data_IF_259330717344
#
_entry.id   IF_259330717344
#
_cell.length_a   1.000
_cell.length_b   1.000
_cell.length_c   1.000
_cell.angle_alpha   90.00
_cell.angle_beta   90.00
_cell.angle_gamma   90.00
#
_symmetry.space_group_name_H-M   'P 1'
#
loop_
_entity.id
_entity.type
_entity.pdbx_description
1 polymer ?
#
# COMPACT_ATOMS: atom_id res chain seq x y z
N UNK A 1 -0.11 40.64 -19.89
CA UNK A 1 -0.72 39.45 -19.56
C UNK A 1 -0.15 38.32 -20.36
N UNK A 2 -0.06 37.22 -19.73
CA UNK A 2 1.11 36.14 -20.12
C UNK A 2 0.15 35.13 -20.45
N UNK A 3 0.62 35.00 -21.79
CA UNK A 3 0.31 33.44 -22.51
C UNK A 3 0.94 32.26 -22.29
N UNK A 4 -0.06 31.12 -21.68
CA UNK A 4 0.91 29.97 -21.71
C UNK A 4 0.56 29.02 -22.61
N UNK A 5 1.27 28.43 -23.34
CA UNK A 5 1.21 27.39 -24.08
C UNK A 5 1.15 25.91 -23.69
N UNK A 6 0.65 25.34 -24.13
CA UNK A 6 0.14 23.52 -23.87
C UNK A 6 0.73 22.69 -25.09
N UNK A 7 2.18 22.17 -25.24
CA UNK A 7 2.64 21.55 -26.15
C UNK A 7 1.80 20.25 -26.18
N UNK A 8 1.49 19.43 -27.22
CA UNK A 8 0.72 17.85 -27.36
C UNK A 8 0.98 17.63 -28.18
N UNK A 9 1.54 16.15 -28.77
CA UNK A 9 1.74 15.76 -30.04
C UNK A 9 0.56 14.29 -29.98
N UNK A 10 0.31 14.58 -31.38
CA UNK A 10 -1.17 13.72 -31.69
C UNK A 10 -0.66 12.34 -32.32
N UNK A 11 -1.40 11.69 -32.24
CA UNK A 11 -1.23 9.72 -32.90
C UNK A 11 -0.49 9.58 -34.16
N UNK A 12 -0.18 11.20 -34.71
CA UNK A 12 0.41 10.87 -36.08
C UNK A 12 1.98 11.67 -35.85
N UNK A 13 2.44 11.66 -34.75
CA UNK A 13 3.72 12.72 -34.67
C UNK A 13 3.75 13.76 -34.57
N UNK A 14 2.72 14.99 -35.08
CA UNK A 14 2.44 16.22 -35.25
C UNK A 14 2.28 16.71 -34.03
N UNK A 15 3.26 17.79 -33.58
CA UNK A 15 3.12 18.96 -32.91
C UNK A 15 2.07 19.93 -33.00
N UNK A 16 1.47 19.87 -31.78
CA UNK A 16 0.65 21.21 -31.84
C UNK A 16 0.67 21.90 -30.57
N UNK A 17 -0.03 23.04 -30.34
CA UNK A 17 0.45 24.23 -29.44
C UNK A 17 -1.10 24.52 -28.98
N UNK A 18 -1.44 24.38 -28.21
CA UNK A 18 -2.81 25.40 -27.60
C UNK A 18 -2.60 26.38 -26.76
N UNK A 19 -2.73 27.60 -26.88
CA UNK A 19 -2.73 28.69 -25.88
C UNK A 19 -3.76 29.43 -25.05
N UNK A 20 -3.45 29.69 -23.81
CA UNK A 20 -4.92 29.96 -23.02
C UNK A 20 -3.59 31.04 -22.69
N UNK A 21 -4.48 32.15 -21.81
CA UNK A 21 -4.15 33.02 -20.56
C UNK A 21 -4.08 32.85 -19.31
N UNK A 22 -2.81 33.32 -19.03
CA UNK A 22 -2.40 32.86 -17.36
C UNK A 22 -3.31 33.16 -16.76
N UNK A 23 -4.02 33.81 -16.62
CA UNK A 23 -5.44 34.06 -15.53
C UNK A 23 -7.10 33.44 -15.83
N UNK A 24 -6.58 32.39 -16.62
CA UNK A 24 -7.95 31.36 -17.19
C UNK A 24 -8.26 30.96 -16.28
N UNK A 25 -9.47 30.47 -16.00
CA UNK A 25 -10.33 29.99 -14.72
C UNK A 25 -10.79 28.18 -15.33
N UNK A 26 -10.56 28.37 -16.46
CA UNK A 26 -10.93 27.09 -16.76
C UNK A 26 -10.22 26.16 -17.71
N UNK A 27 -10.02 25.37 -17.84
CA UNK A 27 -9.36 24.84 -19.18
C UNK A 27 -9.76 23.59 -19.26
N UNK A 28 -9.71 23.18 -20.74
CA UNK A 28 -10.75 21.76 -21.53
C UNK A 28 -9.74 21.73 -22.29
N UNK A 29 -8.85 20.26 -22.37
CA UNK A 29 -8.04 19.52 -23.32
C UNK A 29 -8.60 18.06 -23.51
N UNK A 30 -9.75 18.54 -24.39
CA UNK A 30 -10.61 17.53 -24.93
C UNK A 30 -10.01 17.01 -26.75
N UNK A 31 -10.49 15.68 -26.95
CA UNK A 31 -9.94 15.46 -28.33
C UNK A 31 -8.99 15.65 -29.32
N UNK A 32 -7.46 15.64 -28.06
CA UNK A 32 -6.50 16.48 -28.70
C UNK A 32 -5.27 15.21 -29.36
N UNK A 33 -5.99 13.85 -29.64
CA UNK A 33 -6.01 12.36 -30.28
C UNK A 33 -4.31 12.80 -29.20
N UNK A 34 -4.09 13.15 -28.56
CA UNK A 34 -2.69 13.20 -27.99
C UNK A 34 -1.93 11.69 -27.79
N UNK A 35 -0.67 11.23 -28.23
CA UNK A 35 -0.21 10.64 -27.20
C UNK A 35 0.79 10.82 -25.98
N UNK A 36 1.08 12.19 -26.11
CA UNK A 36 2.10 13.11 -24.99
C UNK A 36 1.26 14.44 -25.15
N UNK A 37 0.85 14.86 -23.76
CA UNK A 37 0.38 16.05 -23.31
C UNK A 37 1.07 17.11 -22.32
N UNK A 38 1.77 17.94 -22.74
CA UNK A 38 2.48 18.51 -21.44
C UNK A 38 1.89 19.76 -21.04
N UNK A 39 1.07 19.64 -19.77
CA UNK A 39 0.79 20.28 -19.03
C UNK A 39 1.72 21.33 -17.83
N UNK A 40 2.53 21.05 -18.34
CA UNK A 40 3.98 22.02 -17.04
C UNK A 40 3.58 23.21 -17.17
N UNK A 41 2.59 24.31 -18.01
CA UNK A 41 2.65 25.64 -18.29
C UNK A 41 1.25 25.51 -16.88
N UNK A 42 0.44 24.87 -16.94
CA UNK A 42 -0.52 24.85 -15.67
C UNK A 42 0.56 25.46 -14.05
N UNK A 43 1.07 25.71 -13.78
CA UNK A 43 1.74 25.83 -13.02
C UNK A 43 1.84 27.37 -12.82
N UNK A 44 2.18 28.59 -14.28
CA UNK A 44 1.38 29.94 -14.29
C UNK A 44 0.18 30.25 -14.06
N UNK A 45 -0.98 29.45 -13.93
CA UNK A 45 -2.70 29.24 -13.76
C UNK A 45 -3.56 29.53 -12.26
N UNK A 46 -2.52 30.40 -11.52
CA UNK A 46 -2.45 30.48 -9.88
C UNK A 46 -4.41 30.32 -9.81
N UNK A 47 -5.62 30.88 -10.81
CA UNK A 47 -7.04 31.31 -10.83
C UNK A 47 -7.40 30.26 -11.28
N UNK A 48 -6.61 28.78 -12.04
CA UNK A 48 -7.48 27.73 -12.28
C UNK A 48 -8.46 27.36 -11.66
N UNK A 49 -10.10 27.17 -11.67
CA UNK A 49 -10.95 26.18 -10.97
C UNK A 49 -11.30 25.24 -11.57
N UNK A 50 -11.27 24.97 -12.91
CA UNK A 50 -11.98 23.78 -13.33
C UNK A 50 -10.78 23.40 -14.60
N UNK A 51 -10.25 21.87 -14.03
CA UNK A 51 -9.68 21.21 -15.18
C UNK A 51 -9.79 20.12 -15.81
N UNK A 52 -10.36 19.97 -17.06
CA UNK A 52 -10.89 18.90 -17.16
C UNK A 52 -9.99 18.34 -18.95
N UNK A 53 -9.38 16.72 -18.35
CA UNK A 53 -8.36 16.33 -20.01
C UNK A 53 -9.06 14.72 -19.94
N UNK A 54 -9.90 15.47 -21.36
CA UNK A 54 -10.66 14.23 -21.76
C UNK A 54 -10.83 13.71 -22.90
N UNK A 55 -10.98 12.15 -23.19
CA UNK A 55 -10.97 11.63 -24.96
C UNK A 55 -9.99 11.52 -24.98
N UNK A 56 -8.46 11.82 -24.60
CA UNK A 56 -7.39 11.48 -25.32
C UNK A 56 -7.38 10.28 -25.14
N UNK A 57 -7.52 9.89 -26.87
CA UNK A 57 -7.46 8.11 -26.99
C UNK A 57 -6.04 7.41 -27.00
N UNK A 58 -5.06 8.12 -27.30
CA UNK A 58 -4.04 7.49 -26.75
C UNK A 58 -2.88 7.95 -26.31
N UNK A 59 -3.20 8.79 -24.99
CA UNK A 59 -2.63 9.12 -23.87
C UNK A 59 -2.11 8.11 -22.92
N UNK A 60 -1.01 7.55 -23.05
CA UNK A 60 -0.35 6.75 -21.89
C UNK A 60 -0.32 7.62 -20.64
N UNK A 61 0.69 8.35 -20.56
CA UNK A 61 0.82 9.04 -19.33
C UNK A 61 0.59 10.33 -19.50
N UNK A 62 0.29 11.04 -18.42
CA UNK A 62 -0.25 12.41 -17.93
C UNK A 62 0.71 12.87 -15.94
N UNK A 63 1.34 13.69 -16.28
CA UNK A 63 1.89 14.62 -15.39
C UNK A 63 0.92 15.36 -14.68
N UNK A 64 0.42 15.33 -13.11
CA UNK A 64 -0.25 16.34 -12.84
C UNK A 64 0.79 16.91 -11.76
N UNK A 65 1.55 16.91 -11.68
CA UNK A 65 2.29 18.14 -11.00
C UNK A 65 2.54 19.63 -11.21
N UNK A 66 2.11 20.17 -12.13
CA UNK A 66 1.83 21.25 -12.36
C UNK A 66 0.08 21.81 -11.63
N UNK A 67 -0.51 21.13 -11.48
CA UNK A 67 -1.52 21.59 -10.87
C UNK A 67 -1.63 21.69 -9.15
N UNK A 68 -0.51 21.29 -9.00
CA UNK A 68 -0.45 21.95 -7.19
C UNK A 68 0.19 23.47 -7.35
N UNK A 69 0.48 24.00 -7.82
CA UNK A 69 0.48 25.50 -8.37
C UNK A 69 -1.05 26.21 -8.45
N UNK A 70 -2.39 25.68 -8.84
CA UNK A 70 -3.61 25.51 -8.63
C UNK A 70 -4.23 25.53 -7.49
N UNK A 71 -3.94 26.22 -6.76
CA UNK A 71 -4.88 26.21 -4.76
C UNK A 71 -6.47 26.18 -5.04
N UNK A 72 -7.03 27.17 -5.97
CA UNK A 72 -8.14 27.57 -6.38
C UNK A 72 -8.92 26.58 -7.48
N UNK A 73 -8.18 25.22 -7.40
CA UNK A 73 -9.13 24.17 -8.63
C UNK A 73 -10.00 23.78 -7.47
N UNK A 74 -10.82 23.81 -8.19
CA UNK A 74 -12.46 23.25 -7.79
C UNK A 74 -12.81 21.96 -8.12
N UNK A 75 -12.71 22.32 -9.81
CA UNK A 75 -13.39 20.46 -10.73
C UNK A 75 -11.71 20.17 -11.24
N UNK A 76 -11.93 18.88 -10.66
CA UNK A 76 -10.71 17.97 -12.19
C UNK A 76 -11.06 16.61 -12.48
N UNK A 77 -11.67 16.77 -13.98
CA UNK A 77 -11.91 15.80 -14.52
C UNK A 77 -11.02 14.98 -15.13
N UNK A 78 -10.66 13.73 -15.59
CA UNK A 78 -9.40 12.77 -16.22
C UNK A 78 -10.59 11.91 -16.67
N UNK A 79 -11.17 12.42 -17.87
CA UNK A 79 -12.10 11.56 -18.57
C UNK A 79 -11.52 10.60 -19.76
N UNK A 80 -11.95 9.47 -20.14
CA UNK A 80 -11.90 8.88 -21.70
C UNK A 80 -10.67 8.93 -21.94
N UNK A 81 -9.79 8.58 -21.36
CA UNK A 81 -8.32 8.22 -21.75
C UNK A 81 -7.78 6.98 -21.70
N UNK A 82 -7.94 5.99 -22.39
CA UNK A 82 -8.25 4.71 -22.36
C UNK A 82 -7.09 3.81 -21.87
N UNK A 83 -6.10 4.57 -23.01
CA UNK A 83 -5.02 3.87 -22.83
C UNK A 83 -4.04 4.74 -21.74
N UNK A 84 -4.17 5.47 -21.02
CA UNK A 84 -3.68 6.01 -19.14
C UNK A 84 -3.32 4.88 -18.59
N UNK A 85 -1.89 4.16 -18.38
CA UNK A 85 -1.29 3.18 -17.30
C UNK A 85 -1.10 3.47 -16.11
N UNK A 86 -0.88 5.04 -15.59
CA UNK A 86 -0.64 5.08 -14.46
C UNK A 86 -1.09 6.55 -14.29
N UNK A 87 -1.33 7.01 -13.25
CA UNK A 87 -1.29 8.07 -13.43
C UNK A 87 -1.69 8.72 -11.89
N UNK A 88 -0.36 9.29 -11.17
CA UNK A 88 -0.32 9.64 -9.35
C UNK A 88 -1.04 10.94 -9.53
N UNK A 89 -2.13 10.99 -8.00
CA UNK A 89 -2.55 11.84 -7.67
C UNK A 89 -2.28 12.58 -6.22
N UNK A 90 -0.73 12.61 -5.93
CA UNK A 90 -0.02 13.34 -5.42
C UNK A 90 -0.03 14.59 -4.55
N UNK A 91 0.08 15.41 -6.27
CA UNK A 91 -0.58 16.40 -6.76
C UNK A 91 -1.80 17.70 -6.49
N UNK A 92 -2.92 16.61 -6.17
CA UNK A 92 -4.12 16.92 -6.03
C UNK A 92 -4.17 17.03 -4.64
N UNK A 93 -3.69 16.73 -3.55
CA UNK A 93 -2.77 17.01 -2.19
C UNK A 93 -3.14 18.27 -2.12
N UNK A 94 -2.77 19.48 -2.69
CA UNK A 94 -1.94 20.48 -3.06
C UNK A 94 -3.64 21.68 -3.39
N UNK A 95 -4.41 20.82 -3.97
CA UNK A 95 -5.67 21.39 -4.64
C UNK A 95 -6.79 21.25 -3.29
N UNK A 96 -6.77 22.22 -2.07
CA UNK A 96 -7.63 21.52 -1.37
C UNK A 96 -8.71 22.29 -1.83
N UNK A 97 -9.22 22.63 -2.44
CA UNK A 97 -10.73 23.14 -2.41
C UNK A 97 -11.38 22.60 -3.59
N UNK A 98 -10.72 21.53 -3.66
CA UNK A 98 -11.98 20.63 -5.02
C UNK A 98 -13.01 19.80 -4.60
N UNK A 99 -13.97 20.08 -5.06
CA UNK A 99 -15.73 20.01 -4.99
C UNK A 99 -16.02 18.79 -5.91
N UNK A 100 -15.19 18.42 -6.98
CA UNK A 100 -15.92 17.22 -7.73
C UNK A 100 -14.65 17.01 -8.28
N UNK A 101 -14.53 15.63 -8.03
CA UNK A 101 -13.61 15.16 -8.74
C UNK A 101 -14.15 13.78 -9.83
N UNK A 102 -13.70 13.79 -10.86
CA UNK A 102 -14.50 12.79 -11.84
C UNK A 102 -13.06 11.95 -12.66
N UNK A 103 -13.08 10.98 -12.72
CA UNK A 103 -12.27 9.70 -13.58
C UNK A 103 -13.32 8.33 -14.14
N UNK A 104 -13.71 9.14 -15.39
CA UNK A 104 -14.35 7.73 -16.27
C UNK A 104 -13.58 6.99 -17.58
N UNK A 105 -13.42 6.11 -17.29
CA UNK A 105 -13.25 5.23 -18.53
C UNK A 105 -11.79 5.48 -18.65
N UNK A 106 -10.86 5.06 -18.12
CA UNK A 106 -9.12 5.08 -17.43
C UNK A 106 -9.02 3.82 -17.57
N UNK A 107 -9.41 2.77 -18.63
CA UNK A 107 -9.53 1.70 -18.62
C UNK A 107 -8.00 0.67 -18.51
N UNK A 108 -6.88 1.35 -18.69
CA UNK A 108 -5.66 0.73 -18.27
C UNK A 108 -4.70 1.17 -17.16
N UNK A 109 -5.44 2.10 -16.61
CA UNK A 109 -5.07 2.11 -15.47
C UNK A 109 -4.77 0.68 -14.45
N UNK A 110 -3.29 0.58 -13.45
CA UNK A 110 -3.19 -0.43 -13.04
C UNK A 110 -3.46 -0.29 -11.82
N UNK A 111 -3.10 0.77 -11.20
CA UNK A 111 -4.09 0.86 -9.65
C UNK A 111 -4.24 2.61 -9.18
N UNK A 112 -5.17 3.32 -8.96
CA UNK A 112 -5.29 4.09 -8.10
C UNK A 112 -5.20 4.31 -6.73
N UNK A 113 -4.16 5.32 -6.25
CA UNK A 113 -4.17 5.95 -4.89
C UNK A 113 -5.31 7.04 -4.99
N UNK A 114 -6.29 6.83 -3.61
CA UNK A 114 -6.87 8.21 -3.57
C UNK A 114 -6.98 8.59 -2.71
N UNK A 115 -5.55 8.36 -1.93
CA UNK A 115 -5.49 8.29 -1.09
C UNK A 115 -5.18 10.55 -0.70
N UNK A 116 -4.56 10.94 -1.44
CA UNK A 116 -4.56 12.04 -2.20
C UNK A 116 -5.58 13.41 -2.38
N UNK A 117 -6.76 12.73 -2.08
CA UNK A 117 -8.40 13.26 -2.10
C UNK A 117 -8.67 13.67 -0.71
N UNK A 118 -7.84 12.96 0.75
CA UNK A 118 -8.36 13.35 1.96
C UNK A 118 -7.97 14.46 2.25
N UNK A 119 -7.15 15.07 1.88
CA UNK A 119 -7.00 16.91 1.96
C UNK A 119 -7.90 18.12 1.38
N UNK A 120 -9.16 16.92 0.42
CA UNK A 120 -10.17 18.09 -0.28
C UNK A 120 -11.24 18.01 1.15
N UNK A 121 -10.66 18.49 1.84
CA UNK A 121 -12.19 18.87 2.56
C UNK A 121 -13.53 19.12 1.61
N UNK A 122 -13.58 19.63 1.11
CA UNK A 122 -14.62 20.11 0.32
C UNK A 122 -15.16 19.62 -0.48
N UNK A 123 -14.70 17.84 -0.99
CA UNK A 123 -15.27 17.05 -1.96
C UNK A 123 -16.46 17.13 -1.61
N UNK A 124 -17.89 17.15 -2.48
CA UNK A 124 -19.00 16.84 -2.71
C UNK A 124 -19.42 16.23 -3.39
N UNK A 125 -18.54 15.75 -4.47
CA UNK A 125 -19.01 14.72 -5.47
C UNK A 125 -17.58 14.02 -5.96
N UNK A 126 -17.96 12.47 -5.84
CA UNK A 126 -16.53 11.64 -6.68
C UNK A 126 -17.36 10.45 -7.07
N UNK A 127 -16.82 10.91 -8.68
CA UNK A 127 -17.49 9.58 -9.66
C UNK A 127 -16.23 9.03 -10.59
N UNK A 128 -16.10 7.82 -9.97
CA UNK A 128 -14.90 6.81 -10.70
C UNK A 128 -15.52 5.94 -11.34
N UNK A 129 -15.71 6.04 -12.76
CA UNK A 129 -16.45 5.00 -13.30
C UNK A 129 -15.39 4.43 -14.02
N UNK A 130 -15.67 3.13 -15.05
CA UNK A 130 -14.32 1.51 -15.28
C UNK A 130 -13.27 2.70 -15.40
N UNK A 131 -12.77 2.84 -14.23
CA UNK A 131 -10.74 3.35 -14.13
C UNK A 131 -9.76 1.68 -13.69
N UNK A 132 -9.59 1.34 -14.80
CA UNK A 132 -8.73 0.31 -14.96
C UNK A 132 -9.77 -1.65 -14.35
N UNK A 133 -9.47 -2.35 -15.02
CA UNK A 133 -10.53 -3.73 -15.31
C UNK A 133 -10.64 -4.63 -14.16
N UNK A 134 -9.05 -4.89 -13.82
CA UNK A 134 -8.07 -5.72 -13.31
C UNK A 134 -8.08 -5.61 -11.70
N UNK A 135 -7.97 -4.03 -10.64
CA UNK A 135 -7.66 -4.23 -9.79
C UNK A 135 -8.61 -3.71 -8.60
N UNK A 136 -8.36 -3.42 -7.97
CA UNK A 136 -9.34 -3.40 -6.50
C UNK A 136 -8.64 -1.62 -6.31
N UNK A 137 -9.71 -0.54 -5.99
CA UNK A 137 -9.55 0.59 -5.63
C UNK A 137 -10.06 0.43 -4.14
N UNK A 138 -9.17 0.99 -3.36
CA UNK A 138 -8.75 1.14 -1.95
C UNK A 138 -9.66 2.56 -1.23
N UNK A 139 -11.11 2.20 -0.82
CA UNK A 139 -12.70 3.26 -0.11
C UNK A 139 -11.38 3.19 0.99
N UNK A 140 -10.98 2.75 1.55
CA UNK A 140 -10.79 2.75 3.19
C UNK A 140 -10.22 4.43 3.16
N UNK A 141 -9.76 5.23 2.79
CA UNK A 141 -9.48 6.91 3.05
C UNK A 141 -10.58 7.60 2.64
N UNK A 142 -11.61 6.95 1.96
CA UNK A 142 -12.85 7.61 1.75
C UNK A 142 -13.84 7.69 2.87
N UNK A 143 -13.58 6.70 3.89
CA UNK A 143 -14.98 6.45 4.53
C UNK A 143 -15.98 7.32 5.34
N UNK A 144 -14.94 8.27 5.69
CA UNK A 144 -15.27 9.44 6.65
C UNK A 144 -15.92 10.51 5.58
N UNK A 145 -15.77 10.44 4.50
CA UNK A 145 -16.52 11.58 3.40
C UNK A 145 -17.67 11.27 3.27
N UNK A 146 -18.56 11.99 3.15
CA UNK A 146 -19.82 11.90 2.49
C UNK A 146 -20.29 12.58 0.99
N UNK A 147 -19.19 12.69 -0.06
CA UNK A 147 -20.00 12.96 -1.15
C UNK A 147 -21.02 12.35 -1.95
N UNK A 148 -21.49 13.09 -3.19
CA UNK A 148 -22.34 11.91 -3.70
C UNK A 148 -21.13 11.45 -4.59
N UNK A 149 -21.64 9.96 -4.17
CA UNK A 149 -20.82 8.47 -4.51
C UNK A 149 -21.16 8.02 -6.35
N UNK A 150 -20.53 8.37 -7.05
CA UNK A 150 -20.61 7.43 -8.28
C UNK A 150 -19.74 5.97 -8.22
N UNK A 151 -19.26 5.27 -8.14
CA UNK A 151 -18.30 4.35 -8.30
C UNK A 151 -18.92 3.03 -8.91
N UNK A 152 -18.18 3.03 -10.04
CA UNK A 152 -18.75 1.83 -10.81
C UNK A 152 -17.07 1.21 -11.32
N UNK A 153 -16.54 0.36 -10.02
CA UNK A 153 -15.46 -0.51 -10.17
C UNK A 153 -15.50 -1.05 -9.15
N UNK A 154 -14.62 -2.10 -9.30
CA UNK A 154 -14.11 -3.02 -7.92
C UNK A 154 -13.74 -2.50 -6.95
N UNK A 155 -14.10 -2.35 -6.00
CA UNK A 155 -13.39 -1.76 -4.29
C UNK A 155 -13.27 -2.17 -3.54
N UNK A 156 -12.02 -2.50 -2.60
CA UNK A 156 -11.93 -3.00 -1.31
C UNK A 156 -11.53 -1.78 -0.43
N UNK A 157 -11.65 -2.58 1.08
CA UNK A 157 -11.62 -1.48 2.03
C UNK A 157 -10.42 -2.66 2.88
N UNK A 158 -9.57 -1.95 3.68
CA UNK A 158 -8.84 -2.39 4.82
C UNK A 158 -10.03 -2.93 5.75
N UNK A 159 -10.67 -2.10 6.58
CA UNK A 159 -11.92 -2.57 7.56
C UNK A 159 -12.67 -3.99 7.18
N UNK A 160 -12.82 -4.37 8.33
CA UNK A 160 -13.87 -5.77 7.87
C UNK A 160 -14.96 -5.56 7.44
N UNK A 161 -16.12 -6.39 6.90
CA UNK A 161 -17.53 -6.15 5.96
C UNK A 161 -18.29 -5.83 7.20
N UNK A 162 -18.48 -6.41 7.93
CA UNK A 162 -19.03 -6.81 9.22
C UNK A 162 -18.61 -5.02 9.95
N UNK A 163 -18.13 -4.27 9.85
CA UNK A 163 -17.68 -2.99 10.51
C UNK A 163 -17.74 -1.75 9.38
N UNK A 164 -17.78 -2.34 8.13
CA UNK A 164 -18.60 -1.51 7.01
C UNK A 164 -20.38 -1.17 7.07
N UNK A 165 -20.23 -2.27 6.99
CA UNK A 165 -22.22 -2.59 7.17
C UNK A 165 -22.69 -1.73 8.41
N UNK A 166 -21.66 -1.87 9.39
CA UNK A 166 -22.39 -1.21 11.08
C UNK A 166 -21.78 0.60 10.95
N UNK A 167 -20.63 0.30 10.51
CA UNK A 167 -20.57 2.06 10.80
C UNK A 167 -20.71 2.91 9.68
N UNK A 168 -20.64 2.18 8.17
CA UNK A 168 -20.00 2.70 6.92
C UNK A 168 -21.34 2.44 6.29
N UNK A 169 -22.93 2.44 6.11
CA UNK A 169 -23.73 1.94 5.39
C UNK A 169 -24.43 2.48 4.32
N UNK A 170 -23.83 3.73 4.16
CA UNK A 170 -23.66 4.29 2.52
C UNK A 170 -22.69 3.67 1.76
N UNK A 171 -21.78 3.22 1.94
CA UNK A 171 -20.32 2.63 1.14
C UNK A 171 -20.71 1.23 1.07
N UNK A 172 -21.38 0.53 1.75
CA UNK A 172 -21.83 -1.19 1.59
C UNK A 172 -22.26 -1.34 0.14
N UNK A 173 -22.67 -0.39 -0.99
CA UNK A 173 -23.23 -0.85 -2.16
C UNK A 173 -22.11 -0.88 -2.92
N UNK A 174 -20.93 -0.14 -2.96
CA UNK A 174 -19.65 0.23 -3.56
C UNK A 174 -18.76 -1.37 -3.39
N UNK A 175 -18.70 -1.50 -2.09
CA UNK A 175 -17.38 -2.42 -1.48
C UNK A 175 -18.07 -3.86 -2.43
N UNK A 176 -16.69 -4.22 -2.71
CA UNK A 176 -16.65 -5.85 -2.75
C UNK A 176 -15.89 -6.98 -1.96
N UNK A 177 -14.54 -6.27 -1.79
CA UNK A 177 -14.15 -7.13 -0.84
C UNK A 177 -13.57 -6.40 0.36
N UNK A 178 -13.29 -6.89 1.84
CA UNK A 178 -12.64 -6.52 2.98
C UNK A 178 -11.79 -7.37 3.53
N UNK A 179 -10.97 -6.16 4.56
CA UNK A 179 -9.76 -6.93 5.03
C UNK A 179 -8.75 -7.57 4.39
N UNK A 180 -8.69 -6.28 3.00
CA UNK A 180 -8.08 -6.26 1.85
C UNK A 180 -6.84 -5.41 2.45
N UNK A 181 -5.60 -5.53 2.50
CA UNK A 181 -4.39 -4.68 1.90
C UNK A 181 -3.91 -4.53 0.31
N UNK A 182 -4.73 -3.21 -0.03
CA UNK A 182 -4.40 -3.56 -1.48
C UNK A 182 -2.99 -2.30 -1.62
N UNK A 183 -2.75 -1.60 -1.26
CA UNK A 183 -1.55 -0.73 -1.64
C UNK A 183 -0.89 -0.27 -0.03
N UNK A 184 -0.32 -0.11 -0.15
CA UNK A 184 0.56 0.82 1.32
C UNK A 184 0.66 2.16 1.62
N UNK A 185 -0.04 2.32 2.61
CA UNK A 185 -0.02 3.79 2.92
C UNK A 185 0.85 4.90 3.39
N UNK A 186 0.70 5.99 2.93
CA UNK A 186 1.41 7.06 3.36
C UNK A 186 1.45 7.64 4.86
N UNK A 187 2.33 8.30 5.54
CA UNK A 187 1.88 8.54 7.31
C UNK A 187 0.51 10.12 6.72
N UNK A 188 -0.04 10.20 6.30
CA UNK A 188 -0.88 11.01 6.15
C UNK A 188 -2.23 10.21 6.18
N UNK A 189 -2.17 8.82 5.33
CA UNK A 189 -3.42 8.02 5.32
C UNK A 189 -3.72 7.10 6.24
N UNK A 190 -2.47 6.53 7.20
CA UNK A 190 -2.35 6.10 8.22
C UNK A 190 -3.14 7.07 9.07
N UNK A 191 -2.77 8.35 9.45
CA UNK A 191 -2.99 8.83 10.63
C UNK A 191 -4.80 9.73 10.29
N UNK A 192 -5.25 8.77 9.03
CA UNK A 192 -6.67 9.02 8.43
C UNK A 192 -6.95 7.87 8.93
N UNK A 193 -6.35 7.08 8.31
CA UNK A 193 -7.34 4.93 9.01
C UNK A 193 -7.43 4.72 10.25
N UNK A 194 -6.44 5.06 11.12
CA UNK A 194 -5.62 4.50 12.16
C UNK A 194 -6.90 4.69 13.01
N UNK A 195 -7.63 6.15 13.55
CA UNK A 195 -8.74 5.91 14.14
C UNK A 195 -9.65 5.43 13.82
N UNK A 196 -10.14 4.60 12.34
CA UNK A 196 -11.27 3.92 12.68
C UNK A 196 -10.82 2.54 12.83
N UNK A 197 -9.57 2.36 12.68
CA UNK A 197 -9.44 0.97 13.35
C UNK A 197 -8.95 0.59 14.53
N UNK A 198 -8.79 1.68 15.31
CA UNK A 198 -8.45 1.90 17.06
C UNK A 198 -9.94 1.68 17.07
N UNK A 199 -11.00 2.47 16.74
CA UNK A 199 -12.41 2.27 17.47
C UNK A 199 -13.13 0.94 17.05
N UNK A 200 -12.78 0.54 15.77
CA UNK A 200 -13.77 -0.60 15.28
C UNK A 200 -13.05 -1.81 15.75
N UNK A 201 -11.74 -2.07 14.89
CA UNK A 201 -10.95 -2.61 14.82
C UNK A 201 -9.71 -3.53 15.82
N UNK A 202 -9.33 -2.68 17.01
CA UNK A 202 -8.08 -2.78 17.66
C UNK A 202 -6.98 -3.69 17.67
N UNK A 203 -8.01 -4.97 17.52
CA UNK A 203 -6.87 -6.08 17.50
C UNK A 203 -6.75 -6.89 16.62
N UNK A 204 -7.19 -5.94 15.15
CA UNK A 204 -6.52 -6.20 13.81
C UNK A 204 -5.17 -6.58 13.80
N UNK A 205 -4.92 -7.41 12.67
CA UNK A 205 -3.75 -7.72 11.83
C UNK A 205 -3.35 -5.97 10.99
N UNK A 206 -4.43 -5.50 11.08
CA UNK A 206 -3.95 -3.82 10.10
C UNK A 206 -3.15 -3.20 11.15
N UNK A 207 -2.99 -2.98 12.64
CA UNK A 207 -1.76 -2.42 13.23
C UNK A 207 -0.55 -3.06 12.74
N UNK A 208 -0.38 -4.54 12.61
CA UNK A 208 1.05 -4.77 11.55
C UNK A 208 1.19 -4.11 10.49
N UNK A 209 0.05 -4.20 9.63
CA UNK A 209 -0.10 -3.80 8.17
C UNK A 209 0.36 -1.86 8.03
N UNK A 210 0.06 -1.22 9.56
CA UNK A 210 0.28 0.15 9.29
C UNK A 210 1.59 0.72 9.66
N UNK A 211 2.27 -0.38 10.91
CA UNK A 211 3.28 0.01 10.96
C UNK A 211 4.67 -0.15 10.22
N UNK A 212 4.45 -1.20 9.32
CA UNK A 212 5.01 -1.68 7.85
C UNK A 212 4.97 -0.57 7.37
N UNK A 213 3.78 -0.14 7.04
CA UNK A 213 3.42 1.21 5.89
C UNK A 213 4.68 2.10 6.49
N UNK A 214 4.15 2.71 7.85
CA UNK A 214 5.53 3.98 8.42
C UNK A 214 6.18 3.50 8.37
N UNK A 215 6.79 2.49 8.50
CA UNK A 215 8.48 1.92 8.72
C UNK A 215 9.15 2.42 6.87
N UNK A 216 8.24 1.84 6.38
CA UNK A 216 8.71 2.34 4.67
C UNK A 216 8.77 3.65 4.29
N UNK A 217 7.62 4.04 4.63
CA UNK A 217 7.74 5.50 4.49
C UNK A 217 8.86 6.29 5.06
N UNK A 218 9.53 6.19 6.26
CA UNK A 218 10.56 6.30 6.72
C UNK A 218 11.40 6.09 6.57
N UNK A 219 11.56 4.86 5.44
CA UNK A 219 12.71 4.78 4.72
C UNK A 219 13.57 3.65 5.40
N UNK A 220 12.50 3.00 6.04
CA UNK A 220 13.28 1.83 7.06
C UNK A 220 12.41 0.36 6.41
N UNK A 221 11.94 0.30 5.63
CA UNK A 221 11.33 -0.74 4.72
C UNK A 221 12.57 -1.93 5.02
N UNK A 222 13.56 -1.97 5.45
CA UNK A 222 14.65 -3.50 5.64
C UNK A 222 14.55 -3.86 7.00
N UNK A 223 14.05 -3.24 8.15
CA UNK A 223 13.45 -3.41 9.82
C UNK A 223 12.60 -5.25 9.51
N UNK A 224 12.08 -5.07 8.08
CA UNK A 224 10.90 -6.27 8.17
C UNK A 224 10.06 -6.29 9.09
N UNK A 225 8.84 -7.46 9.38
CA UNK A 225 7.81 -7.61 10.12
C UNK A 225 8.45 -7.01 11.90
N UNK A 226 7.48 -5.82 11.98
CA UNK A 226 7.10 -4.90 13.50
C UNK A 226 6.10 -5.35 14.37
N UNK A 227 6.44 -6.34 15.18
CA UNK A 227 5.51 -6.84 16.19
C UNK A 227 5.32 -5.31 17.32
N UNK A 228 4.35 -4.59 17.01
CA UNK A 228 3.87 -2.97 17.64
C UNK A 228 2.43 -3.54 17.87
N UNK A 229 2.52 -2.79 19.25
CA UNK A 229 0.81 -3.00 20.00
C UNK A 229 0.24 -1.54 19.21
N UNK A 230 -1.25 -1.62 19.31
CA UNK A 230 -1.95 -0.71 19.03
C UNK A 230 -1.70 0.70 19.70
N UNK A 231 -1.28 0.71 21.06
CA UNK A 231 -0.60 1.46 21.47
C UNK A 231 0.47 2.25 21.32
N UNK A 232 1.17 1.37 20.87
CA UNK A 232 2.62 1.67 20.59
C UNK A 232 2.61 2.55 18.91
N UNK A 233 1.76 1.89 17.92
CA UNK A 233 1.23 2.43 17.13
C UNK A 233 0.79 4.01 17.07
N UNK A 234 0.00 4.26 18.10
CA UNK A 234 -1.06 5.67 18.72
C UNK A 234 0.23 6.04 18.95
N UNK A 235 0.99 6.18 20.08
CA UNK A 235 2.55 6.83 20.16
C UNK A 235 3.10 7.67 18.98
N UNK A 236 3.44 6.52 18.45
CA UNK A 236 4.23 7.00 16.79
C UNK A 236 3.44 8.06 16.28
N UNK A 237 2.05 7.72 16.13
CA UNK A 237 1.29 8.58 15.30
C UNK A 237 0.53 10.11 16.17
N UNK A 238 1.26 10.06 17.18
CA UNK A 238 0.92 11.48 18.30
C UNK A 238 2.08 12.47 18.85
N UNK A 239 3.54 11.65 17.85
CA UNK A 239 4.99 12.50 17.84
C UNK A 239 5.21 13.36 16.86
N UNK A 240 6.15 14.05 17.02
CA UNK A 240 6.55 14.94 16.16
C UNK A 240 7.10 14.25 14.83
N UNK A 241 6.76 13.94 13.45
CA UNK A 241 7.15 13.47 11.96
C UNK A 241 8.79 12.96 12.57
N UNK A 242 9.42 14.53 12.52
CA UNK A 242 10.95 14.04 13.00
C UNK A 242 11.65 13.20 14.20
N UNK A 243 10.60 12.63 15.09
CA UNK A 243 11.30 11.64 16.07
C UNK A 243 10.55 9.85 15.73
N UNK A 244 9.86 9.93 14.50
CA UNK A 244 8.91 8.81 14.32
C UNK A 244 10.25 7.66 13.45
N UNK A 245 11.35 8.11 13.15
CA UNK A 245 12.10 7.60 12.50
C UNK A 245 12.90 6.59 13.97
N UNK A 246 13.71 7.63 14.64
CA UNK A 246 14.19 7.11 15.92
C UNK A 246 13.55 5.90 16.80
N UNK A 247 12.14 6.24 17.07
CA UNK A 247 11.19 5.77 17.78
C UNK A 247 10.52 3.89 16.88
N UNK A 248 10.56 4.43 15.72
CA UNK A 248 10.61 2.80 15.06
C UNK A 248 12.35 2.03 15.29
N UNK A 249 13.01 2.46 14.95
CA UNK A 249 14.59 1.82 15.63
C UNK A 249 14.01 1.56 16.86
N UNK A 250 13.76 2.10 17.51
CA UNK A 250 13.41 1.70 19.50
C UNK A 250 12.49 0.95 19.42
N UNK A 251 11.48 0.61 19.03
CA UNK A 251 10.80 -0.33 19.04
C UNK A 251 11.19 -1.93 18.24
N UNK A 252 11.83 -1.57 17.05
CA UNK A 252 12.54 -2.80 16.64
C UNK A 252 13.68 -3.42 17.52
N UNK A 253 14.57 -2.51 18.18
CA UNK A 253 15.53 -3.05 19.03
C UNK A 253 15.07 -3.59 19.80
N UNK A 254 14.08 -3.24 20.18
CA UNK A 254 13.32 -4.11 22.19
C UNK A 254 12.47 -4.93 21.23
N UNK A 255 12.10 -5.63 20.44
CA UNK A 255 11.92 -6.44 19.71
C UNK A 255 12.85 -7.46 19.60
N UNK A 256 13.80 -7.28 19.00
CA UNK A 256 14.90 -8.23 18.85
C UNK A 256 15.61 -8.49 20.45
N UNK A 257 15.86 -7.34 21.12
CA UNK A 257 16.71 -7.89 22.56
C UNK A 257 15.58 -8.86 23.45
N UNK A 258 14.54 -9.19 23.45
CA UNK A 258 13.59 -9.78 23.88
C UNK A 258 13.70 -10.86 23.01
N UNK A 259 14.61 -11.27 22.08
CA UNK A 259 14.09 -12.74 20.76
C UNK A 259 12.87 -12.82 19.96
N UNK A 260 12.06 -11.50 19.78
CA UNK A 260 11.56 -11.84 19.02
C UNK A 260 11.97 -12.10 17.09
N UNK A 261 10.62 -11.81 16.61
CA UNK A 261 11.00 -12.19 14.99
C UNK A 261 11.56 -11.42 14.47
N UNK A 262 12.74 -11.64 13.42
CA UNK A 262 13.86 -11.37 12.39
C UNK A 262 13.07 -11.52 11.11
N UNK A 263 11.82 -12.01 10.95
CA UNK A 263 11.09 -12.26 9.64
C UNK A 263 11.43 -10.53 8.71
N UNK A 264 11.82 -10.92 7.29
CA UNK A 264 11.87 -10.25 6.24
C UNK A 264 13.03 -9.44 6.65
N UNK A 265 13.67 -9.20 7.83
CA UNK A 265 14.75 -7.91 8.33
C UNK A 265 16.07 -8.41 7.26
N UNK A 266 16.49 -6.91 6.67
CA UNK A 266 17.14 -6.83 5.69
C UNK A 266 18.54 -6.37 6.30
N UNK A 267 19.09 -7.46 6.64
CA UNK A 267 20.52 -7.24 7.89
C UNK A 267 21.38 -6.46 7.15
N UNK A 268 22.11 -6.15 6.07
CA UNK A 268 22.33 -5.17 5.08
C UNK A 268 22.22 -3.99 5.32
N UNK A 269 20.91 -4.24 5.03
CA UNK A 269 20.15 -2.43 5.29
C UNK A 269 20.15 -1.76 6.50
N UNK A 270 19.67 -2.84 7.64
CA UNK A 270 20.16 -2.42 9.20
C UNK A 270 21.18 -2.18 9.66
N UNK A 271 22.75 -2.40 8.86
CA UNK A 271 23.72 -1.67 9.50
C UNK A 271 23.84 -0.66 8.85
N UNK A 272 23.09 -0.11 8.18
CA UNK A 272 23.23 1.68 7.40
C UNK A 272 21.94 2.27 8.12
N UNK A 273 21.37 2.00 8.50
CA UNK A 273 19.93 2.74 9.59
C UNK A 273 20.44 3.34 10.44
N UNK A 274 21.02 2.79 11.54
CA UNK A 274 21.47 2.94 12.72
C UNK A 274 22.35 2.41 13.55
N UNK A 275 23.81 3.04 14.02
CA UNK A 275 24.23 2.09 14.96
C UNK A 275 23.42 0.84 16.02
N UNK A 276 22.48 1.36 16.22
CA UNK A 276 21.75 0.50 17.42
C UNK A 276 21.41 -0.93 16.64
N UNK A 277 20.30 -0.45 15.38
CA UNK A 277 20.62 -1.84 14.79
C UNK A 277 22.01 -2.45 14.28
N UNK A 278 22.82 -2.02 13.58
CA UNK A 278 23.93 -2.78 13.63
C UNK A 278 24.48 -3.29 14.91
N UNK A 279 24.45 -3.12 16.10
CA UNK A 279 25.04 -3.71 17.03
C UNK A 279 23.77 -4.98 17.76
N UNK A 280 23.29 -5.06 16.98
CA UNK A 280 21.96 -6.00 16.89
C UNK A 280 22.11 -7.38 15.81
N UNK A 281 23.12 -7.13 15.10
CA UNK A 281 23.25 -8.02 13.90
C UNK A 281 23.44 -9.77 14.43
N UNK A 282 24.30 -9.72 15.47
CA UNK A 282 25.17 -10.82 16.09
C UNK A 282 23.68 -11.70 16.74
N UNK A 283 22.94 -10.69 17.22
CA UNK A 283 21.96 -11.44 17.99
C UNK A 283 20.94 -11.78 16.81
N UNK A 284 20.66 -10.87 15.60
CA UNK A 284 19.78 -11.36 14.54
C UNK A 284 20.07 -12.81 14.38
N UNK A 285 21.48 -13.02 14.05
CA UNK A 285 21.96 -14.20 13.44
C UNK A 285 22.06 -15.10 13.90
N UNK A 286 21.96 -15.76 15.12
CA UNK A 286 21.90 -16.47 16.31
C UNK A 286 20.14 -16.69 16.20
N UNK A 287 19.65 -15.79 16.42
CA UNK A 287 17.69 -16.26 16.68
C UNK A 287 17.69 -16.85 15.33
N UNK A 288 18.17 -16.57 14.14
CA UNK A 288 18.53 -17.51 13.16
C UNK A 288 18.00 -18.49 12.92
N UNK A 289 19.16 -18.57 13.31
CA UNK A 289 20.42 -20.22 13.85
C UNK A 289 19.33 -20.99 14.59
N UNK A 290 18.88 -20.38 15.40
CA UNK A 290 18.24 -21.41 16.45
C UNK A 290 16.39 -21.40 15.93
N UNK A 291 16.29 -20.49 15.67
CA UNK A 291 14.96 -21.11 14.55
C UNK A 291 14.65 -21.90 13.81
N UNK A 292 15.73 -22.74 13.40
CA UNK A 292 15.89 -23.34 12.36
C UNK A 292 16.20 -25.33 12.78
N UNK A 293 16.73 -25.09 14.32
CA UNK A 293 17.97 -26.54 14.53
C UNK A 293 16.98 -27.48 14.40
N UNK A 294 15.42 -27.42 15.09
CA UNK A 294 14.69 -28.44 15.31
C UNK A 294 13.24 -28.14 14.77
N UNK A 295 12.68 -27.50 13.72
CA UNK A 295 11.15 -27.54 13.51
C UNK A 295 10.61 -29.06 13.53
N UNK A 296 9.59 -29.00 13.90
CA UNK A 296 8.20 -29.71 14.22
C UNK A 296 7.26 -29.53 13.26
N UNK A 297 6.70 -30.53 12.40
CA UNK A 297 5.71 -29.98 11.35
C UNK A 297 4.60 -31.20 11.48
N UNK A 298 3.02 -30.72 11.83
CA UNK A 298 2.29 -31.85 11.54
C UNK A 298 1.64 -32.41 9.61
N UNK A 299 1.85 -33.60 9.89
CA UNK A 299 1.09 -33.78 8.60
C UNK A 299 -0.50 -34.57 8.88
N UNK A 300 -0.50 -33.32 7.68
CA UNK A 300 -2.34 -33.25 7.96
C UNK A 300 -3.12 -34.75 7.22
N UNK A 301 -4.54 -35.09 7.39
CA UNK A 301 -5.68 -36.31 6.89
C UNK A 301 -5.24 -35.61 5.35
N UNK A 302 -5.13 -36.51 4.52
CA UNK A 302 -5.17 -36.43 3.12
C UNK A 302 -3.45 -35.89 3.11
N UNK A 303 -2.15 -36.19 3.56
CA UNK A 303 -1.15 -36.14 2.59
C UNK A 303 -0.04 -34.78 2.76
N UNK A 304 -1.00 -33.45 3.22
CA UNK A 304 -0.67 -32.27 3.15
C UNK A 304 0.29 -31.92 4.94
N UNK A 305 1.21 -31.17 4.59
CA UNK A 305 2.12 -30.44 5.49
C UNK A 305 1.37 -29.79 6.39
N UNK A 306 1.57 -28.79 7.33
CA UNK A 306 1.28 -27.72 7.50
C UNK A 306 2.22 -26.77 7.65
N UNK A 307 2.99 -25.78 7.09
CA UNK A 307 4.59 -25.71 7.29
C UNK A 307 3.93 -23.81 7.78
N UNK A 308 3.13 -23.84 8.72
CA UNK A 308 2.47 -22.12 9.69
C UNK A 308 3.99 -22.24 10.52
N UNK A 309 4.95 -23.47 10.93
CA UNK A 309 5.42 -23.49 12.15
C UNK A 309 6.82 -22.56 11.10
N UNK A 310 7.16 -23.09 10.03
CA UNK A 310 8.40 -22.66 9.31
C UNK A 310 8.25 -21.31 8.32
N UNK A 311 7.18 -20.71 8.14
CA UNK A 311 6.35 -19.34 8.03
C UNK A 311 6.66 -18.16 9.04
N UNK A 312 7.01 -18.62 10.32
CA UNK A 312 6.93 -17.78 11.85
C UNK A 312 8.53 -17.76 12.10
N UNK A 313 9.40 -18.34 11.17
CA UNK A 313 10.99 -18.57 11.02
C UNK A 313 11.70 -17.42 10.11
N UNK A 314 12.54 -17.00 10.35
CA UNK A 314 12.85 -15.81 8.91
C UNK A 314 13.44 -16.72 7.46
N UNK A 315 14.19 -17.82 7.94
CA UNK A 315 14.41 -19.26 6.67
C UNK A 315 13.39 -19.42 5.85
N UNK A 316 12.47 -20.23 7.29
CA UNK A 316 11.41 -20.79 6.43
C UNK A 316 10.86 -20.14 5.78
N UNK A 317 10.34 -18.65 6.45
CA UNK A 317 9.39 -17.70 5.85
C UNK A 317 10.00 -17.63 3.65
N UNK A 318 11.03 -17.22 4.07
CA UNK A 318 11.93 -17.05 2.58
C UNK A 318 11.66 -17.77 1.66
N UNK A 319 12.40 -19.17 2.07
CA UNK A 319 12.09 -20.20 1.56
C UNK A 319 10.42 -20.41 0.74
N UNK A 320 9.73 -20.52 1.91
CA UNK A 320 8.48 -20.85 1.82
C UNK A 320 7.73 -20.14 0.31
N UNK A 321 8.51 -18.73 0.34
CA UNK A 321 7.47 -17.59 -0.35
C UNK A 321 8.60 -17.51 -1.59
N UNK A 322 9.52 -17.62 -1.82
CA UNK A 322 10.40 -18.00 -3.06
C UNK A 322 10.02 -19.16 -3.78
N UNK A 323 8.99 -20.59 -2.92
CA UNK A 323 9.15 -21.41 -3.55
C UNK A 323 7.49 -21.48 -3.37
N UNK A 324 6.64 -20.06 -3.52
CA UNK A 324 5.40 -19.67 -3.76
C UNK A 324 4.49 -20.92 -3.06
N UNK A 325 4.62 -21.05 -1.97
CA UNK A 325 3.73 -22.35 -1.05
C UNK A 325 3.11 -21.18 -0.51
N UNK A 326 1.58 -21.78 0.33
CA UNK A 326 0.74 -21.36 0.87
C UNK A 326 1.05 -21.70 2.16
N UNK A 327 -0.03 -22.12 3.04
CA UNK A 327 0.11 -22.25 4.64
C UNK A 327 0.24 -23.78 4.82
N UNK A 328 0.38 -24.60 3.70
CA UNK A 328 0.03 -25.94 3.37
C UNK A 328 1.00 -26.60 2.12
N UNK A 329 1.88 -27.79 2.03
CA UNK A 329 1.83 -28.41 1.07
C UNK A 329 2.32 -29.71 0.89
N UNK A 330 2.31 -30.27 -0.01
CA UNK A 330 2.25 -31.77 -1.07
C UNK A 330 3.60 -31.96 -0.45
N UNK A 331 4.55 -33.40 -0.38
CA UNK A 331 5.26 -34.07 -0.14
C UNK A 331 6.35 -33.56 -1.45
N UNK A 332 6.11 -34.04 -2.78
CA UNK A 332 7.28 -33.34 -3.38
C UNK A 332 7.62 -31.88 -3.34
N UNK A 333 6.70 -31.05 -2.94
CA UNK A 333 7.25 -29.47 -3.11
C UNK A 333 8.19 -29.28 -1.64
N UNK A 334 7.29 -30.13 -0.55
CA UNK A 334 7.96 -30.23 0.98
C UNK A 334 9.80 -31.14 0.82
N UNK A 335 9.69 -31.54 0.52
CA UNK A 335 11.46 -31.65 -0.04
C UNK A 335 12.32 -31.28 -0.35
N UNK A 336 12.08 -29.85 -1.32
CA UNK A 336 12.67 -28.86 -1.79
C UNK A 336 13.01 -27.47 -0.29
N UNK A 337 11.90 -27.58 0.41
CA UNK A 337 11.82 -26.52 1.21
C UNK A 337 12.91 -27.48 2.38
N UNK A 338 12.18 -29.27 2.71
CA UNK A 338 13.40 -29.60 3.88
C UNK A 338 14.96 -29.62 3.27
N UNK A 339 15.31 -30.17 2.16
CA UNK A 339 17.09 -29.86 1.57
C UNK A 339 17.77 -28.10 1.91
N UNK A 340 16.77 -27.34 1.29
CA UNK A 340 16.90 -25.89 1.66
C UNK A 340 17.63 -25.54 3.27
N UNK A 341 16.26 -26.02 4.14
CA UNK A 341 16.43 -26.33 5.57
C UNK A 341 17.73 -27.11 5.70
N UNK A 342 18.15 -28.61 5.26
CA UNK A 342 19.20 -28.85 6.04
C UNK A 342 20.67 -27.91 5.28
N UNK A 343 20.59 -27.62 4.13
CA UNK A 343 21.71 -26.80 3.80
C UNK A 343 21.86 -25.54 4.78
N UNK A 344 20.96 -25.18 5.28
CA UNK A 344 21.83 -24.41 6.42
C UNK A 344 21.81 -24.80 8.01
N UNK A 345 21.94 -26.19 7.84
CA UNK A 345 22.15 -26.74 8.99
C UNK A 345 21.14 -26.38 10.03
N UNK A 346 19.93 -26.68 9.19
CA UNK A 346 18.76 -27.56 10.35
C UNK A 346 17.77 -28.43 10.09
N UNK A 347 17.11 -28.83 10.77
CA UNK A 347 16.49 -30.03 10.55
C UNK A 347 14.61 -29.82 10.62
N UNK A 348 13.94 -30.70 9.87
CA UNK A 348 12.44 -30.57 9.89
C UNK A 348 12.02 -32.05 10.39
N UNK A 349 11.72 -32.58 11.43
CA UNK A 349 10.80 -33.35 11.74
C UNK A 349 9.19 -33.59 11.63
N UNK A 350 8.82 -34.33 11.17
CA UNK A 350 7.02 -34.74 10.68
C UNK A 350 6.41 -35.45 11.59
N UNK A 351 5.81 -34.91 12.14
CA UNK A 351 4.56 -35.91 13.20
C UNK A 351 3.08 -35.48 13.21
N UNK A 352 2.26 -36.69 13.80
CA UNK A 352 1.16 -36.66 12.90
C UNK A 352 0.51 -36.35 14.47
N UNK A 353 -0.81 -35.53 14.48
CA UNK A 353 -1.78 -35.02 15.48
C UNK A 353 -0.62 -33.85 16.28
N UNK A 354 -0.26 -32.85 15.84
CA UNK A 354 0.94 -32.31 16.36
C UNK A 354 -0.07 -30.74 16.42
N UNK A 355 -0.22 -29.82 17.67
CA UNK A 355 -0.88 -28.87 17.79
C UNK A 355 -0.12 -28.02 17.42
N UNK A 356 -0.58 -26.97 16.87
CA UNK A 356 -0.11 -25.76 16.36
C UNK A 356 0.45 -24.57 17.43
N UNK A 357 1.95 -24.60 17.51
CA UNK A 357 2.38 -23.26 18.67
C UNK A 357 3.10 -22.21 17.84
N UNK A 358 2.10 -21.44 18.07
CA UNK A 358 2.50 -20.13 17.89
C UNK A 358 3.92 -19.84 18.75
N UNK A 359 4.97 -19.27 18.10
CA UNK A 359 6.06 -18.86 19.13
C UNK A 359 5.99 -17.76 20.00
N UNK A 360 6.30 -18.21 21.07
CA UNK A 360 6.38 -17.60 22.66
C UNK A 360 6.72 -15.89 22.46
N UNK A 361 7.66 -15.54 21.43
CA UNK A 361 7.78 -14.14 21.44
C UNK A 361 7.47 -13.50 20.47
N UNK A 362 6.18 -13.66 19.83
CA UNK A 362 5.60 -13.11 18.22
C UNK A 362 4.16 -12.87 18.96
N UNK A 363 3.30 -11.94 18.74
CA UNK A 363 1.94 -12.04 19.20
C UNK A 363 1.43 -12.72 17.99
N UNK A 364 0.03 -13.17 18.51
CA UNK A 364 -1.17 -13.77 17.56
C UNK A 364 -1.12 -12.95 16.54
N UNK A 365 -1.58 -11.81 16.61
CA UNK A 365 -1.61 -10.39 15.70
C UNK A 365 -0.79 -10.40 14.66
N UNK A 366 0.55 -10.57 15.05
CA UNK A 366 1.25 -10.57 14.09
C UNK A 366 1.88 -11.86 13.58
N UNK A 367 1.34 -13.02 14.00
CA UNK A 367 1.21 -14.73 13.35
C UNK A 367 0.37 -14.14 12.41
N UNK A 368 -0.53 -13.72 12.50
CA UNK A 368 -1.83 -13.76 11.55
C UNK A 368 -1.61 -12.95 10.65
N UNK A 369 -0.87 -11.78 10.61
CA UNK A 369 -0.52 -10.67 9.71
C UNK A 369 0.56 -11.67 8.46
N UNK A 370 1.85 -12.19 9.43
CA UNK A 370 2.70 -12.71 8.40
C UNK A 370 1.82 -14.14 7.53
N UNK A 371 0.59 -14.67 8.12
CA UNK A 371 0.21 -16.09 7.32
C UNK A 371 -0.52 -14.89 5.95
N UNK A 372 -1.09 -13.56 6.79
CA UNK A 372 -1.54 -12.76 5.36
C UNK A 372 -0.82 -12.36 4.42
N UNK A 373 0.45 -11.97 4.35
CA UNK A 373 1.13 -11.55 3.91
C UNK A 373 1.96 -12.88 2.78
N UNK A 374 1.88 -13.85 3.29
CA UNK A 374 1.84 -15.11 2.28
C UNK A 374 0.83 -14.97 1.30
N UNK A 375 -0.37 -15.13 1.55
CA UNK A 375 -1.22 -14.77 0.36
C UNK A 375 -1.38 -13.52 -0.46
N UNK A 376 -1.12 -12.26 0.47
CA UNK A 376 -1.01 -11.18 -0.88
C UNK A 376 0.71 -10.95 -0.96
N UNK A 377 1.02 -11.76 -2.43
CA UNK A 377 2.00 -11.73 -2.75
C UNK A 377 2.24 -10.15 -3.29
N UNK A 378 1.76 -9.35 -3.83
CA UNK A 378 1.66 -8.01 -3.74
C UNK A 378 2.06 -7.32 -2.96
N UNK A 379 1.49 -6.96 -1.59
CA UNK A 379 1.65 -6.64 -0.57
C UNK A 379 3.04 -6.36 -0.12
N UNK A 380 3.34 -7.91 -0.37
CA UNK A 380 4.48 -8.46 0.49
C UNK A 380 6.01 -7.81 -0.73
N UNK A 381 5.35 -8.13 -1.73
CA UNK A 381 6.82 -7.27 -2.25
C UNK A 381 6.69 -5.70 -2.24
N UNK A 382 5.53 -5.56 -2.66
CA UNK A 382 5.24 -3.50 -1.80
C UNK A 382 6.03 -2.73 -1.08
N UNK A 383 5.82 -3.21 0.08
CA UNK A 383 6.17 -3.05 1.50
C UNK A 383 7.73 -3.38 1.65
N UNK A 384 8.65 -3.84 0.75
CA UNK A 384 10.00 -4.24 0.90
C UNK A 384 10.53 -2.76 0.80
N UNK A 385 11.33 -1.91 0.73
CA UNK A 385 12.14 -1.23 0.48
C UNK A 385 12.79 -1.80 -0.59
N UNK A 386 12.98 -1.32 -1.89
CA UNK A 386 14.18 -2.14 -2.46
C UNK A 386 15.62 -1.60 -2.16
#
# INVERSE_FOLDING_TARGET
>A
MDIIVIPYTDSYGEKHRIKFRSDISEIKLAETHAIELDISSLDKCTNLQSLEIDRNKYLEHLNLTPISACPDLQILKINHNPELRKLDLTPVSSCTRIKKFEMIGNRRLKSLDVSPLLTCKELISLTLVYNGSRHYIDITPLLNFSPEINIQQRTCSLLEGGTIKREYPQWIRYFMHSGMMSIPYNEATIRHVFPMIEKHEPESIYISFLIHCLAREYGLGGLGVIDCSLEELKYLLEIEPSKIERELIRIYCKQIDRGGTTIQANIEKLSTYHRNLASRIEAINSLREMEIKQIVLEKMWGGEIDVKPLLFTAWGFRICTALELGTYCKDDSFDRVRKSIEQLGGSIDIQEDVKLSFPKHISNNLCNYILRLVENKYIREKLRTE
#
